data_IF_526330379154
#
_entry.id   IF_526330379154
#
_cell.length_a   1.000
_cell.length_b   1.000
_cell.length_c   1.000
_cell.angle_alpha   90.00
_cell.angle_beta   90.00
_cell.angle_gamma   90.00
#
_symmetry.space_group_name_H-M   'P 1'
#
loop_
_entity.id
_entity.type
_entity.pdbx_description
1 polymer ?
#
# COMPACT_ATOMS: atom_id res chain seq x y z
N UNK A 1 -22.48 8.43 1.77
CA UNK A 1 -21.28 7.57 2.97
C UNK A 1 -21.87 7.09 3.95
N UNK A 2 -20.94 6.01 4.50
CA UNK A 2 -21.65 5.13 5.50
C UNK A 2 -20.31 4.53 6.30
N UNK A 3 -20.60 4.01 7.33
CA UNK A 3 -19.67 3.10 7.77
C UNK A 3 -20.06 1.61 7.66
N UNK A 4 -18.48 1.10 7.07
CA UNK A 4 -18.53 -0.42 6.81
C UNK A 4 -18.15 -1.16 8.30
N UNK A 5 -18.52 -1.94 8.71
CA UNK A 5 -18.26 -2.49 9.78
C UNK A 5 -18.19 -4.10 9.94
N UNK A 6 -17.12 -4.59 9.87
CA UNK A 6 -16.62 -5.59 9.57
C UNK A 6 -16.83 -6.52 10.61
N UNK A 7 -16.92 -7.95 11.16
CA UNK A 7 -17.28 -8.56 11.80
C UNK A 7 -15.91 -8.75 13.11
N UNK A 8 -14.85 -8.37 12.51
CA UNK A 8 -13.39 -8.57 12.79
C UNK A 8 -13.35 -7.28 14.07
N UNK A 9 -14.20 -6.06 13.33
CA UNK A 9 -14.25 -5.42 14.31
C UNK A 9 -13.70 -3.90 13.63
N UNK A 10 -12.92 -4.26 12.62
CA UNK A 10 -12.67 -3.42 11.67
C UNK A 10 -13.87 -2.12 10.80
N UNK A 11 -13.33 -0.83 10.63
CA UNK A 11 -14.64 -0.30 10.87
C UNK A 11 -14.17 0.81 9.85
N UNK A 12 -14.55 0.59 8.37
CA UNK A 12 -14.18 1.99 7.14
C UNK A 12 -15.22 2.72 6.99
N UNK A 13 -14.95 4.09 6.50
CA UNK A 13 -15.01 4.83 5.76
C UNK A 13 -15.74 4.74 4.28
N UNK A 14 -16.84 4.30 3.92
CA UNK A 14 -17.04 3.84 2.68
C UNK A 14 -18.14 5.07 1.87
N UNK A 15 -17.71 5.46 0.52
CA UNK A 15 -18.51 6.13 -0.41
C UNK A 15 -18.85 5.78 -1.53
N UNK A 16 -20.12 5.75 -1.81
CA UNK A 16 -20.74 5.07 -3.16
C UNK A 16 -20.88 6.68 -3.67
N UNK A 17 -19.86 6.28 -5.03
CA UNK A 17 -20.49 7.48 -6.02
C UNK A 17 -21.13 6.94 -7.35
N UNK A 18 -21.10 7.51 -8.13
CA UNK A 18 -21.03 7.39 -10.02
C UNK A 18 -20.71 8.47 -10.73
N UNK A 19 -19.68 7.84 -11.75
CA UNK A 19 -18.94 9.07 -12.24
C UNK A 19 -18.65 7.86 -13.59
N UNK A 20 -19.14 8.49 -15.05
CA UNK A 20 -19.15 8.07 -16.29
C UNK A 20 -19.81 6.99 -16.50
N UNK A 21 -21.48 7.02 -15.66
CA UNK A 21 -22.36 5.93 -15.44
C UNK A 21 -21.76 4.82 -14.82
N UNK A 22 -20.21 4.85 -14.06
CA UNK A 22 -19.90 3.78 -13.43
C UNK A 22 -20.13 3.77 -12.21
N UNK A 23 -20.78 2.76 -11.87
CA UNK A 23 -20.74 3.11 -9.68
C UNK A 23 -19.40 2.73 -9.04
N UNK A 24 -18.56 3.83 -8.27
CA UNK A 24 -17.27 3.00 -7.71
C UNK A 24 -17.73 3.48 -6.16
N UNK A 25 -16.68 2.82 -5.65
CA UNK A 25 -16.59 2.98 -4.52
C UNK A 25 -15.51 3.42 -3.92
N UNK A 26 -15.18 4.95 -3.17
CA UNK A 26 -14.15 5.42 -2.58
C UNK A 26 -14.22 4.91 -1.12
N UNK A 27 -12.89 4.50 -0.71
CA UNK A 27 -12.67 4.38 0.97
C UNK A 27 -12.20 5.58 1.05
N UNK A 28 -12.78 6.38 2.40
CA UNK A 28 -12.25 7.72 2.91
C UNK A 28 -11.32 7.29 3.93
N UNK A 29 -11.41 6.16 4.90
CA UNK A 29 -9.71 5.33 5.72
C UNK A 29 -10.68 4.57 6.59
N UNK A 30 -9.85 4.63 7.60
CA UNK A 30 -9.94 3.86 8.83
C UNK A 30 -10.48 4.37 10.12
N UNK A 31 -11.35 3.80 10.78
CA UNK A 31 -11.91 3.95 12.07
C UNK A 31 -11.00 3.26 13.13
N UNK A 32 -10.31 4.25 14.15
CA UNK A 32 -10.36 5.43 14.62
C UNK A 32 -9.73 6.61 14.41
N UNK A 33 -8.65 6.31 13.00
CA UNK A 33 -7.60 7.13 12.88
C UNK A 33 -8.49 8.08 12.14
N UNK A 34 -9.37 7.93 11.50
CA UNK A 34 -10.20 9.20 10.92
C UNK A 34 -12.23 9.49 11.99
N UNK A 35 -11.98 10.61 12.10
CA UNK A 35 -13.02 10.96 13.14
C UNK A 35 -14.61 10.96 11.77
N UNK A 36 -15.28 10.90 12.67
CA UNK A 36 -16.54 11.55 11.43
C UNK A 36 -16.09 12.88 11.27
N UNK A 37 -15.78 13.79 11.39
CA UNK A 37 -15.67 15.42 11.10
C UNK A 37 -14.83 15.18 9.94
N UNK A 38 -13.58 14.83 9.88
CA UNK A 38 -12.71 14.37 9.22
C UNK A 38 -13.46 13.78 7.88
N UNK A 39 -14.05 12.65 8.02
CA UNK A 39 -14.64 12.12 7.19
C UNK A 39 -15.85 12.12 6.28
N UNK A 40 -16.58 13.60 6.92
CA UNK A 40 -17.25 14.56 6.34
C UNK A 40 -16.56 15.58 4.89
N UNK A 41 -15.82 16.30 5.81
CA UNK A 41 -14.48 16.95 4.92
C UNK A 41 -14.41 15.96 3.68
N UNK A 42 -13.73 15.12 3.98
CA UNK A 42 -13.31 14.51 2.62
C UNK A 42 -14.49 13.75 1.99
N UNK A 43 -15.75 13.68 2.03
CA UNK A 43 -17.01 13.29 1.45
C UNK A 43 -17.08 14.88 0.75
N UNK A 44 -17.06 15.99 1.25
CA UNK A 44 -17.17 17.16 0.72
C UNK A 44 -16.48 17.67 -0.62
N UNK A 45 -14.72 17.53 -0.05
CA UNK A 45 -13.89 17.05 -1.11
C UNK A 45 -14.00 16.49 -2.00
N UNK A 46 -14.29 15.37 -2.36
CA UNK A 46 -15.04 14.12 -3.44
C UNK A 46 -15.99 14.78 -3.86
N UNK A 47 -16.99 15.60 -3.29
CA UNK A 47 -17.93 16.35 -4.25
C UNK A 47 -17.61 16.74 -5.38
N UNK A 48 -16.80 17.92 -4.81
CA UNK A 48 -16.31 19.20 -5.34
C UNK A 48 -15.35 18.64 -6.34
N UNK A 49 -14.04 17.43 -6.52
CA UNK A 49 -13.68 16.90 -7.64
C UNK A 49 -14.50 16.27 -8.58
N UNK A 50 -15.50 15.35 -8.26
CA UNK A 50 -16.82 14.81 -8.97
C UNK A 50 -17.31 15.87 -10.13
N UNK A 51 -17.56 17.10 -9.40
CA UNK A 51 -18.42 18.54 -10.07
C UNK A 51 -17.00 18.86 -11.35
N UNK A 52 -16.09 18.47 -11.17
CA UNK A 52 -14.72 19.03 -11.64
C UNK A 52 -14.64 17.71 -12.67
N UNK A 53 -15.26 17.03 -12.93
CA UNK A 53 -15.08 16.05 -13.41
C UNK A 53 -14.21 14.93 -13.71
N UNK A 54 -12.94 14.73 -12.26
CA UNK A 54 -12.13 13.75 -11.87
C UNK A 54 -12.33 12.95 -10.74
N UNK A 55 -11.98 12.20 -11.30
CA UNK A 55 -12.02 10.71 -10.32
C UNK A 55 -11.10 10.76 -9.21
N UNK A 56 -11.60 10.76 -8.29
CA UNK A 56 -11.07 11.10 -6.62
C UNK A 56 -9.96 9.22 -6.18
N UNK A 57 -10.82 8.41 -7.06
CA UNK A 57 -10.68 7.44 -7.26
C UNK A 57 -8.86 7.32 -7.78
N UNK A 58 -8.78 7.93 -8.67
CA UNK A 58 -7.04 7.93 -9.69
C UNK A 58 -5.95 8.45 -8.66
N UNK A 59 -6.56 9.35 -7.91
CA UNK A 59 -5.47 10.28 -7.04
C UNK A 59 -4.71 9.31 -6.00
N UNK A 60 -6.34 8.33 -5.46
CA UNK A 60 -5.35 7.35 -4.29
C UNK A 60 -4.32 6.26 -4.90
N UNK A 61 -4.53 5.91 -6.14
CA UNK A 61 -3.88 4.55 -6.99
C UNK A 61 -2.62 5.66 -7.21
N UNK A 62 -2.54 6.82 -7.69
CA UNK A 62 -1.40 7.26 -7.88
C UNK A 62 -0.16 7.49 -6.44
N UNK A 63 -0.89 7.70 -5.28
CA UNK A 63 -0.15 7.59 -4.00
C UNK A 63 0.33 6.64 -4.24
N UNK A 64 -0.71 5.37 -3.97
CA UNK A 64 -0.22 4.20 -3.63
C UNK A 64 1.15 3.81 -4.58
N UNK A 65 0.79 4.03 -5.72
CA UNK A 65 2.02 3.63 -6.65
C UNK A 65 3.07 4.13 -6.68
N UNK A 66 3.17 6.02 -6.46
CA UNK A 66 4.17 6.28 -5.72
C UNK A 66 4.91 6.08 -4.66
N UNK A 67 4.35 5.68 -3.90
CA UNK A 67 4.89 4.84 -2.35
C UNK A 67 5.69 3.67 -2.83
N UNK A 68 5.36 2.74 -3.51
CA UNK A 68 6.12 1.83 -4.22
C UNK A 68 7.71 1.64 -5.15
N UNK A 69 7.47 2.98 -5.67
CA UNK A 69 8.78 3.67 -6.20
C UNK A 69 9.62 4.21 -5.50
N UNK A 70 9.50 4.19 -3.87
CA UNK A 70 10.45 4.92 -3.04
C UNK A 70 10.71 3.91 -2.17
N UNK A 71 10.64 2.56 -2.91
CA UNK A 71 11.15 1.25 -2.15
C UNK A 71 13.05 1.28 -2.36
N UNK A 72 13.70 1.97 -1.46
CA UNK A 72 15.26 1.66 -1.24
C UNK A 72 15.50 0.52 -1.24
N UNK A 73 16.12 -0.02 -2.66
CA UNK A 73 16.85 -1.52 -2.82
C UNK A 73 17.54 -1.23 -1.15
N UNK A 74 17.31 -2.77 -0.70
CA UNK A 74 17.13 -3.21 0.98
C UNK A 74 19.01 -3.59 0.14
N UNK A 75 20.01 -3.12 0.05
CA UNK A 75 21.51 -3.52 0.10
C UNK A 75 21.75 -5.05 1.12
N UNK A 76 21.35 -5.99 0.33
CA UNK A 76 21.84 -7.23 1.00
C UNK A 76 23.37 -7.02 1.40
N UNK A 77 23.44 -7.01 2.36
CA UNK A 77 24.77 -7.11 2.81
C UNK A 77 25.58 -8.55 2.65
N UNK A 78 26.83 -8.24 1.74
CA UNK A 78 27.68 -9.21 1.22
C UNK A 78 28.51 -9.82 2.74
N UNK A 79 28.06 -10.55 3.15
CA UNK A 79 28.42 -11.00 4.92
C UNK A 79 27.82 -12.33 4.48
N UNK A 80 28.93 -12.85 3.90
CA UNK A 80 28.57 -14.99 3.91
C UNK A 80 29.14 -15.29 3.06
N UNK A 81 30.23 -14.89 1.76
CA UNK A 81 30.92 -15.76 1.18
C UNK A 81 32.21 -16.51 1.74
N UNK A 82 31.89 -17.44 2.78
CA UNK A 82 32.77 -18.24 3.83
C UNK A 82 34.23 -19.05 2.54
N UNK A 83 35.59 -17.80 2.70
CA UNK A 83 36.02 -18.95 2.08
C UNK A 83 36.44 -20.08 2.37
N UNK A 84 36.74 -20.99 0.69
CA UNK A 84 37.19 -22.51 0.41
C UNK A 84 38.15 -22.34 0.97
N UNK A 85 38.22 -23.66 2.38
CA UNK A 85 39.54 -23.89 2.97
C UNK A 85 39.93 -24.88 1.87
N UNK A 86 40.74 -24.53 0.93
CA UNK A 86 41.59 -25.56 0.49
C UNK A 86 42.67 -26.00 1.40
N UNK A 87 42.12 -27.47 1.69
CA UNK A 87 42.15 -28.15 2.66
C UNK A 87 42.76 -29.92 2.37
N UNK A 88 43.25 -29.30 0.36
CA UNK A 88 43.27 -30.95 -0.10
C UNK A 88 44.75 -31.45 0.56
N UNK A 89 45.03 -32.44 1.62
CA UNK A 89 45.91 -32.98 1.97
C UNK A 89 46.31 -34.28 1.01
N UNK A 90 47.54 -33.68 0.26
CA UNK A 90 48.65 -34.79 -0.38
C UNK A 90 48.93 -35.53 -0.04
N UNK A 91 49.00 -36.67 0.51
CA UNK A 91 49.30 -37.62 1.46
C UNK A 91 50.48 -38.09 0.58
N UNK A 92 52.18 -38.22 0.36
CA UNK A 92 52.33 -39.20 -0.69
C UNK A 92 52.25 -40.92 -0.27
N UNK A 93 51.65 -41.55 -1.67
CA UNK A 93 51.55 -42.61 -1.41
C UNK A 93 53.12 -42.91 -1.50
N UNK A 94 53.82 -44.03 -0.08
CA UNK A 94 54.67 -44.80 0.35
C UNK A 94 54.61 -45.79 -0.56
N UNK A 95 55.44 -46.09 -0.75
CA UNK A 95 55.95 -47.67 -2.07
C UNK A 95 54.90 -47.93 -2.83
#
# INVERSE_FOLDING_TARGET
>A
MHLLVHPNGSKYWRLQYRYEGKQKMLALGVYPEITLADARVRRDETRKLLANGVDPGDKRKMIRLNRVKHEPLKKSRLSGMAPIKSGLKITPIVC
#
